data_IF_185124490201
#
_entry.id   IF_185124490201
#
_cell.length_a   1.000
_cell.length_b   1.000
_cell.length_c   1.000
_cell.angle_alpha   90.00
_cell.angle_beta   90.00
_cell.angle_gamma   90.00
#
_symmetry.space_group_name_H-M   'P 1'
#
loop_
_entity.id
_entity.type
_entity.pdbx_description
1 polymer ?
#
# COMPACT_ATOMS: atom_id res chain seq x y z
N UNK A 1 -0.75 5.89 -9.75
CA UNK A 1 -0.21 4.91 -10.27
C UNK A 1 -1.62 4.79 -10.87
N UNK A 2 -1.53 4.28 -12.94
CA UNK A 2 -2.53 3.11 -13.39
C UNK A 2 -1.89 1.86 -13.24
N UNK A 3 -3.01 1.17 -12.39
CA UNK A 3 -2.55 -0.16 -11.85
C UNK A 3 -3.45 -0.86 -13.07
N UNK A 4 -2.21 -1.99 -13.97
CA UNK A 4 -2.67 -2.12 -15.05
C UNK A 4 -3.04 -3.82 -14.69
N UNK A 5 -4.30 -4.36 -14.99
CA UNK A 5 -4.50 -5.86 -14.77
C UNK A 5 -3.18 -6.85 -15.18
N UNK A 6 -2.12 -7.09 -14.04
CA UNK A 6 -1.07 -7.74 -14.10
C UNK A 6 -1.74 -9.37 -14.31
N UNK A 7 -2.34 -9.72 -15.60
CA UNK A 7 -2.57 -10.91 -15.81
C UNK A 7 -1.48 -11.83 -16.25
N UNK A 8 -1.22 -13.12 -15.39
CA UNK A 8 -0.18 -13.77 -15.91
C UNK A 8 -0.09 -14.42 -17.44
N UNK A 9 0.79 -14.32 -17.79
CA UNK A 9 1.02 -14.65 -19.41
C UNK A 9 0.54 -15.85 -19.65
N UNK A 10 -0.60 -15.55 -20.95
CA UNK A 10 -0.94 -17.14 -21.30
C UNK A 10 -0.22 -17.35 -22.89
N UNK A 11 -0.59 -18.52 -22.73
CA UNK A 11 -0.41 -19.52 -23.98
C UNK A 11 -1.11 -18.51 -25.29
N UNK A 12 -1.73 -17.91 -25.01
CA UNK A 12 -2.44 -17.16 -25.69
C UNK A 12 -2.01 -15.98 -26.67
N UNK A 13 -0.97 -15.26 -25.58
CA UNK A 13 -0.07 -14.40 -25.89
C UNK A 13 1.42 -14.39 -25.85
N UNK A 14 1.79 -15.63 -25.87
CA UNK A 14 3.01 -16.49 -26.40
C UNK A 14 2.49 -16.75 -28.22
N UNK A 15 1.49 -17.44 -28.54
CA UNK A 15 1.13 -17.40 -30.14
C UNK A 15 0.79 -15.94 -30.29
N UNK A 16 0.65 -15.06 -29.73
CA UNK A 16 0.26 -13.43 -30.69
C UNK A 16 1.33 -12.84 -30.89
N UNK A 17 2.60 -13.20 -29.85
CA UNK A 17 3.95 -12.63 -30.11
C UNK A 17 4.13 -13.07 -31.36
N UNK A 18 4.29 -14.42 -31.33
CA UNK A 18 4.97 -15.73 -32.39
C UNK A 18 4.40 -15.16 -33.83
N UNK A 19 3.20 -14.68 -34.03
CA UNK A 19 2.09 -13.99 -35.10
C UNK A 19 2.98 -13.12 -35.57
N UNK A 20 2.81 -11.88 -34.54
CA UNK A 20 3.80 -10.58 -34.46
C UNK A 20 4.91 -10.82 -35.41
N UNK A 21 5.88 -11.72 -34.32
CA UNK A 21 7.55 -11.84 -34.69
C UNK A 21 7.30 -12.39 -36.44
N UNK A 22 6.12 -13.28 -36.52
CA UNK A 22 6.17 -14.00 -38.33
C UNK A 22 6.00 -12.47 -39.10
N UNK A 23 4.82 -11.73 -38.46
CA UNK A 23 4.19 -11.01 -39.85
C UNK A 23 5.55 -9.60 -39.52
N UNK A 24 5.93 -9.03 -38.45
CA UNK A 24 7.77 -8.37 -38.82
C UNK A 24 8.55 -8.46 -39.75
N UNK A 25 9.03 -10.51 -39.53
CA UNK A 25 9.96 -11.28 -40.42
C UNK A 25 9.62 -11.09 -42.02
N UNK A 26 7.72 -11.54 -42.02
CA UNK A 26 7.59 -10.96 -43.31
C UNK A 26 7.37 -9.23 -44.42
N UNK A 27 7.13 -8.29 -43.27
CA UNK A 27 7.31 -7.07 -43.93
C UNK A 27 8.62 -6.98 -43.96
N UNK A 28 10.00 -7.54 -42.72
CA UNK A 28 11.40 -7.01 -43.31
C UNK A 28 11.31 -7.91 -44.35
N UNK A 29 11.19 -8.88 -44.68
CA UNK A 29 11.52 -9.74 -46.18
C UNK A 29 10.81 -9.05 -47.23
N UNK A 30 9.88 -8.91 -46.94
CA UNK A 30 9.05 -7.62 -48.32
C UNK A 30 9.25 -6.12 -48.47
N UNK A 31 10.14 -5.34 -47.49
CA UNK A 31 11.10 -4.24 -47.60
C UNK A 31 12.26 -4.47 -48.18
N UNK A 32 12.91 -5.92 -47.69
CA UNK A 32 14.09 -5.91 -48.34
C UNK A 32 14.12 -6.66 -49.94
N UNK A 33 13.09 -7.37 -50.28
CA UNK A 33 12.86 -7.61 -51.57
C UNK A 33 12.34 -6.42 -52.71
N UNK A 34 12.03 -5.48 -52.07
CA UNK A 34 11.54 -4.58 -53.25
C UNK A 34 12.50 -3.03 -52.66
N UNK A 35 13.43 -3.10 -52.11
CA UNK A 35 14.86 -2.53 -52.03
C UNK A 35 15.50 -2.05 -53.52
N UNK A 36 15.48 -1.25 -53.83
CA UNK A 36 16.19 -0.73 -55.08
C UNK A 36 17.75 -0.68 -54.92
N UNK A 37 18.25 -1.63 -55.50
CA UNK A 37 20.00 -1.83 -55.05
C UNK A 37 21.07 -0.51 -55.37
N UNK A 38 20.34 0.61 -56.17
CA UNK A 38 21.03 1.74 -55.77
C UNK A 38 21.01 2.80 -54.72
N UNK A 39 20.52 2.19 -53.72
CA UNK A 39 20.17 2.84 -52.27
C UNK A 39 21.07 2.29 -51.55
N UNK A 40 21.88 1.17 -51.66
CA UNK A 40 23.13 0.45 -51.14
C UNK A 40 24.19 1.59 -49.92
N UNK A 41 24.46 2.60 -50.01
CA UNK A 41 24.92 3.64 -49.51
C UNK A 41 24.39 4.38 -48.48
N UNK A 42 22.82 4.05 -47.93
CA UNK A 42 22.06 4.88 -47.26
C UNK A 42 21.60 3.76 -46.21
N UNK A 43 21.41 4.54 -44.89
CA UNK A 43 21.84 4.24 -43.49
C UNK A 43 20.24 2.93 -44.04
N UNK A 44 18.77 3.82 -44.56
CA UNK A 44 17.60 3.41 -44.25
C UNK A 44 17.37 3.39 -45.81
N UNK A 45 16.88 2.37 -46.57
CA UNK A 45 15.84 2.45 -47.89
C UNK A 45 14.80 3.26 -48.63
N UNK A 46 14.26 3.42 -47.48
CA UNK A 46 12.69 3.69 -47.64
C UNK A 46 12.58 4.99 -46.90
N UNK A 47 12.17 5.96 -47.91
CA UNK A 47 12.69 7.21 -47.52
C UNK A 47 10.66 7.39 -46.15
N UNK A 48 9.90 6.78 -46.43
CA UNK A 48 8.62 7.15 -45.58
C UNK A 48 9.20 6.27 -43.67
N UNK A 49 10.32 5.16 -44.20
CA UNK A 49 10.65 4.61 -42.94
C UNK A 49 11.96 5.26 -42.17
N UNK A 50 12.32 6.29 -43.10
CA UNK A 50 13.22 7.45 -42.11
C UNK A 50 12.51 8.10 -41.22
N UNK A 51 11.38 8.67 -41.23
CA UNK A 51 10.26 9.32 -40.21
C UNK A 51 10.49 8.06 -39.23
N UNK A 52 9.85 7.27 -39.36
CA UNK A 52 9.53 5.74 -38.43
C UNK A 52 10.58 6.05 -37.54
N UNK A 53 11.77 5.59 -37.64
CA UNK A 53 13.07 5.42 -37.39
C UNK A 53 13.23 6.33 -36.76
N UNK A 54 13.05 7.67 -37.09
CA UNK A 54 13.79 8.97 -36.26
C UNK A 54 13.02 9.56 -35.26
N UNK A 55 11.56 9.07 -35.37
CA UNK A 55 10.57 9.76 -34.54
C UNK A 55 10.03 8.38 -33.52
N UNK A 56 10.87 6.95 -33.84
CA UNK A 56 10.19 5.76 -32.93
C UNK A 56 11.69 5.84 -32.02
N UNK A 57 12.88 6.18 -32.24
CA UNK A 57 13.80 6.11 -31.62
C UNK A 57 13.79 7.60 -30.86
N UNK A 58 13.45 8.74 -31.10
CA UNK A 58 13.31 9.41 -30.38
C UNK A 58 12.19 9.63 -29.43
N UNK A 59 11.27 8.48 -29.15
CA UNK A 59 9.84 7.86 -28.32
C UNK A 59 10.71 7.56 -27.34
N UNK A 60 11.49 6.28 -27.97
CA UNK A 60 12.10 4.95 -27.07
C UNK A 60 12.80 5.64 -26.07
N UNK A 61 14.27 6.92 -26.31
CA UNK A 61 14.94 7.16 -25.36
C UNK A 61 13.91 8.33 -24.50
N UNK A 62 13.22 8.97 -25.00
CA UNK A 62 12.07 10.29 -24.41
C UNK A 62 11.51 9.27 -23.19
N UNK A 63 11.23 7.88 -23.47
CA UNK A 63 10.38 7.07 -22.50
C UNK A 63 11.84 6.89 -21.29
N UNK A 64 12.97 6.33 -21.68
CA UNK A 64 14.01 5.89 -21.22
C UNK A 64 14.44 6.63 -20.23
N UNK A 65 14.53 7.58 -20.63
CA UNK A 65 14.80 8.99 -19.87
C UNK A 65 13.69 9.77 -19.29
N UNK A 66 12.89 9.86 -19.44
CA UNK A 66 11.49 9.83 -18.58
C UNK A 66 12.13 9.06 -16.65
N UNK A 67 11.86 7.77 -17.00
CA UNK A 67 11.80 6.72 -16.50
C UNK A 67 12.68 6.74 -15.41
N UNK A 68 14.31 7.11 -15.98
CA UNK A 68 15.36 7.05 -15.31
C UNK A 68 15.38 8.04 -14.33
N UNK A 69 14.93 9.59 -14.81
CA UNK A 69 15.00 10.67 -13.32
C UNK A 69 13.98 10.35 -12.98
N UNK A 70 12.83 9.84 -13.14
CA UNK A 70 11.36 9.94 -12.30
C UNK A 70 12.22 9.32 -11.30
N UNK A 71 13.07 8.00 -11.56
CA UNK A 71 13.37 6.93 -9.83
C UNK A 71 14.71 7.72 -9.88
N UNK A 72 15.68 8.32 -10.31
CA UNK A 72 16.82 8.98 -9.74
C UNK A 72 15.98 10.32 -8.59
N UNK A 73 15.34 11.01 -9.05
CA UNK A 73 14.55 12.00 -8.01
C UNK A 73 13.50 12.21 -7.26
N UNK A 74 13.17 10.99 -6.65
CA UNK A 74 12.13 10.69 -6.16
C UNK A 74 10.65 10.79 -6.95
N UNK A 75 10.40 10.62 -8.00
CA UNK A 75 9.12 11.29 -8.80
C UNK A 75 8.97 12.72 -8.81
N UNK A 76 9.65 13.41 -8.88
CA UNK A 76 9.40 14.69 -8.65
C UNK A 76 9.09 14.93 -10.07
N UNK A 77 8.50 15.59 -10.73
CA UNK A 77 7.62 15.94 -11.63
C UNK A 77 8.75 16.71 -13.02
N UNK A 78 8.76 17.95 -12.12
CA UNK A 78 10.18 18.71 -12.95
C UNK A 78 10.75 17.72 -13.73
N UNK A 79 11.41 16.92 -12.82
CA UNK A 79 12.63 15.90 -13.21
C UNK A 79 12.40 15.17 -14.29
N UNK A 80 11.47 14.63 -13.94
CA UNK A 80 11.01 13.39 -14.87
C UNK A 80 10.45 14.62 -16.20
N UNK A 81 9.91 15.57 -16.29
CA UNK A 81 9.77 16.07 -17.65
C UNK A 81 10.76 16.82 -18.13
N UNK A 82 11.79 16.63 -17.30
CA UNK A 82 13.28 17.18 -18.18
C UNK A 82 13.93 15.84 -18.85
N UNK A 83 13.54 14.17 -17.87
CA UNK A 83 14.03 13.38 -18.45
C UNK A 83 13.87 13.20 -19.90
N UNK A 84 12.12 13.26 -19.76
CA UNK A 84 11.20 12.97 -21.17
C UNK A 84 12.15 13.95 -22.37
N UNK A 85 12.34 15.44 -22.33
CA UNK A 85 12.93 16.58 -23.11
C UNK A 85 14.26 16.25 -23.64
N UNK A 86 15.12 15.74 -22.60
CA UNK A 86 16.70 15.18 -22.82
C UNK A 86 16.41 13.62 -23.51
N UNK A 87 15.89 12.93 -23.08
CA UNK A 87 15.77 11.55 -23.39
C UNK A 87 14.98 12.17 -25.31
N UNK A 88 14.32 12.44 -25.36
CA UNK A 88 13.43 12.78 -26.54
C UNK A 88 14.75 13.35 -27.60
N UNK A 89 15.56 14.56 -27.22
CA UNK A 89 16.57 15.53 -27.88
C UNK A 89 17.58 14.23 -28.74
N UNK A 90 18.12 13.87 -26.60
CA UNK A 90 19.39 12.82 -27.61
C UNK A 90 18.77 11.47 -28.96
N UNK A 91 17.62 10.90 -28.74
CA UNK A 91 17.54 9.89 -29.04
C UNK A 91 16.99 10.36 -30.58
N UNK A 92 16.01 11.63 -30.61
CA UNK A 92 16.00 12.29 -32.66
C UNK A 92 17.14 12.86 -32.82
N UNK A 93 18.22 13.71 -32.22
CA UNK A 93 19.52 13.86 -33.10
C UNK A 93 20.44 12.42 -33.05
N UNK A 94 20.52 11.44 -32.03
CA UNK A 94 21.25 10.20 -32.76
C UNK A 94 20.58 9.60 -33.87
N UNK A 95 19.46 9.30 -34.26
CA UNK A 95 18.61 9.25 -35.35
C UNK A 95 18.92 9.71 -36.48
N UNK A 96 18.51 11.03 -36.35
CA UNK A 96 19.34 12.03 -37.44
C UNK A 96 20.33 12.31 -37.80
N UNK A 97 21.54 11.85 -36.89
CA UNK A 97 22.91 11.70 -37.42
C UNK A 97 23.26 10.65 -37.95
N UNK A 98 22.79 9.02 -37.25
CA UNK A 98 22.31 7.82 -38.48
C UNK A 98 22.15 8.25 -39.87
N UNK A 99 20.77 8.90 -39.92
CA UNK A 99 20.15 8.60 -41.26
C UNK A 99 20.83 9.94 -42.16
N UNK A 100 21.47 10.58 -41.96
CA UNK A 100 22.49 11.62 -42.90
C UNK A 100 23.96 11.46 -42.61
N UNK A 101 24.37 10.70 -41.71
CA UNK A 101 26.06 10.10 -41.78
C UNK A 101 26.90 11.51 -40.84
N UNK A 102 26.19 12.12 -40.29
CA UNK A 102 27.14 13.49 -40.24
C UNK A 102 26.30 13.90 -38.87
N UNK A 103 27.53 14.97 -38.20
CA UNK A 103 27.42 15.01 -36.78
C UNK A 103 26.66 16.47 -36.38
N UNK A 104 26.98 17.32 -37.83
CA UNK A 104 25.99 18.75 -37.85
C UNK A 104 24.29 18.29 -37.94
N UNK A 105 23.49 17.89 -36.98
CA UNK A 105 22.58 17.76 -37.38
C UNK A 105 21.97 18.70 -36.37
N UNK A 106 22.23 19.51 -35.08
CA UNK A 106 22.09 20.59 -34.24
C UNK A 106 20.77 21.54 -34.73
N UNK A 107 21.10 22.13 -36.14
CA UNK A 107 20.51 22.78 -36.58
C UNK A 107 18.83 22.91 -36.82
N UNK A 108 18.84 21.50 -36.93
CA UNK A 108 17.49 20.81 -37.51
C UNK A 108 16.09 20.79 -36.31
N UNK A 109 16.34 21.60 -34.98
CA UNK A 109 15.08 21.09 -34.22
C UNK A 109 14.56 21.41 -34.31
N UNK A 110 13.79 21.97 -35.67
CA UNK A 110 12.30 22.44 -36.08
C UNK A 110 11.35 21.15 -36.20
N UNK A 111 12.15 19.88 -36.24
CA UNK A 111 11.25 18.54 -36.20
C UNK A 111 11.38 18.05 -35.32
N UNK A 112 11.83 18.09 -33.98
CA UNK A 112 12.23 18.08 -32.93
C UNK A 112 10.99 18.89 -31.56
N UNK A 113 10.91 20.40 -32.44
CA UNK A 113 10.02 20.88 -31.50
C UNK A 113 8.22 20.23 -31.84
N UNK A 114 8.12 20.28 -33.43
CA UNK A 114 6.64 19.72 -33.83
C UNK A 114 6.78 18.38 -33.03
N UNK A 115 7.51 17.60 -33.02
CA UNK A 115 7.16 16.10 -32.41
C UNK A 115 6.56 16.18 -31.09
N UNK A 116 7.56 17.10 -30.00
CA UNK A 116 7.32 17.72 -28.62
C UNK A 116 5.77 17.72 -28.91
N UNK A 117 5.32 18.44 -29.21
CA UNK A 117 3.94 19.69 -29.66
C UNK A 117 3.17 18.42 -29.83
N UNK A 118 3.28 17.50 -30.58
CA UNK A 118 2.53 16.51 -31.14
C UNK A 118 2.30 15.32 -29.94
N UNK A 119 3.01 15.02 -29.35
CA UNK A 119 3.53 14.64 -27.27
C UNK A 119 2.47 15.30 -26.63
N UNK A 120 2.68 16.60 -26.83
CA UNK A 120 2.18 17.32 -25.92
C UNK A 120 0.55 17.71 -25.75
N UNK A 121 0.38 17.27 -27.45
CA UNK A 121 -1.36 17.58 -27.59
C UNK A 121 -2.02 16.39 -27.72
N UNK A 122 -1.01 15.22 -27.90
CA UNK A 122 -1.72 13.46 -27.23
C UNK A 122 -2.02 13.45 -25.93
N UNK A 123 -1.13 14.16 -24.93
CA UNK A 123 -1.63 13.72 -23.62
C UNK A 123 -2.31 14.30 -23.14
N UNK A 124 -2.30 16.07 -23.19
CA UNK A 124 -3.40 16.71 -23.31
C UNK A 124 -4.50 16.73 -23.63
N UNK A 125 -4.87 15.68 -24.72
CA UNK A 125 -6.07 15.14 -24.95
C UNK A 125 -6.32 13.89 -24.51
N UNK A 126 -5.53 13.46 -24.22
CA UNK A 126 -6.21 11.99 -23.58
C UNK A 126 -6.52 12.90 -21.86
N UNK A 127 -5.81 13.42 -21.32
CA UNK A 127 -6.07 14.52 -20.23
C UNK A 127 -7.39 14.89 -20.07
N UNK A 128 -7.48 15.68 -20.82
CA UNK A 128 -9.11 16.28 -21.30
C UNK A 128 -10.27 15.63 -21.88
N UNK A 129 -10.21 14.64 -22.39
CA UNK A 129 -11.08 13.36 -22.73
C UNK A 129 -11.12 12.69 -21.13
N UNK A 130 -10.89 12.83 -20.22
CA UNK A 130 -11.00 12.85 -18.50
C UNK A 130 -11.85 11.35 -18.94
N UNK A 131 -12.22 10.21 -19.36
CA UNK A 131 -12.90 9.26 -19.58
C UNK A 131 -12.73 8.02 -18.28
N UNK A 132 -11.13 7.87 -18.14
CA UNK A 132 -11.09 7.13 -17.42
C UNK A 132 -10.37 7.13 -15.96
N UNK A 133 -10.58 8.54 -15.61
CA UNK A 133 -10.32 8.84 -14.58
C UNK A 133 -11.69 9.50 -13.44
N UNK A 134 -12.70 9.55 -13.88
CA UNK A 134 -13.70 10.37 -13.02
C UNK A 134 -14.98 8.95 -13.11
N UNK A 135 -15.07 8.28 -13.94
CA UNK A 135 -15.40 6.94 -14.48
C UNK A 135 -16.33 6.30 -12.61
N UNK A 136 -17.47 6.47 -12.60
CA UNK A 136 -17.54 5.88 -10.95
C UNK A 136 -19.12 4.64 -11.96
N UNK A 137 -19.00 3.35 -11.77
CA UNK A 137 -20.50 3.19 -12.43
C UNK A 137 -21.54 3.20 -11.51
N UNK A 138 -22.74 2.69 -12.38
CA UNK A 138 -23.78 2.72 -11.68
C UNK A 138 -24.14 1.67 -10.43
N UNK A 139 -24.90 1.39 -9.64
CA UNK A 139 -25.04 0.47 -8.27
C UNK A 139 -25.84 -0.57 -8.94
N UNK A 140 -26.72 -0.28 -10.21
CA UNK A 140 -27.36 -1.24 -10.56
C UNK A 140 -26.30 -2.27 -11.71
N UNK A 141 -25.83 -1.60 -12.05
CA UNK A 141 -24.34 -2.62 -13.15
C UNK A 141 -23.54 -2.87 -11.87
N UNK A 142 -23.29 -2.66 -10.72
CA UNK A 142 -22.15 -3.77 -10.15
C UNK A 142 -22.63 -4.66 -9.30
N UNK A 143 -21.84 -5.84 -9.81
CA UNK A 143 -21.71 -7.12 -9.38
C UNK A 143 -21.21 -7.49 -7.97
N UNK A 144 -20.42 -6.91 -8.10
CA UNK A 144 -18.96 -6.73 -6.55
C UNK A 144 -18.81 -5.98 -6.42
N UNK A 145 -17.80 -5.27 -5.15
CA UNK A 145 -17.10 -4.54 -4.70
C UNK A 145 -15.97 -5.15 -4.04
N UNK A 146 -14.64 -4.78 -4.42
CA UNK A 146 -13.73 -4.91 -3.32
C UNK A 146 -12.88 -3.50 -2.90
N UNK A 147 -13.01 -3.65 -1.39
CA UNK A 147 -12.30 -2.27 -1.09
C UNK A 147 -10.80 -2.96 -0.20
N UNK A 148 -9.66 -2.18 -0.45
CA UNK A 148 -8.46 -2.53 0.38
C UNK A 148 -7.76 -1.59 0.66
N UNK A 149 -7.03 -1.58 1.35
CA UNK A 149 -5.71 -0.69 1.38
C UNK A 149 -4.47 -1.31 1.24
N UNK A 150 -4.74 -2.70 1.38
CA UNK A 150 -3.61 -3.37 0.91
C UNK A 150 -3.90 -3.69 -0.82
N UNK A 151 -3.33 -2.96 -1.73
CA UNK A 151 -3.40 -3.27 -3.78
C UNK A 151 -2.93 -4.75 -3.48
N UNK A 152 -2.06 -5.51 -2.96
CA UNK A 152 -1.54 -6.57 -3.34
C UNK A 152 -2.11 -7.67 -3.13
N UNK A 153 -3.20 -7.66 -2.41
CA UNK A 153 -4.44 -8.46 -2.03
C UNK A 153 -5.04 -8.96 -3.63
N UNK A 154 -4.58 -8.10 -4.34
CA UNK A 154 -5.36 -8.40 -6.05
C UNK A 154 -4.22 -8.46 -6.51
N UNK A 155 -3.42 -7.72 -6.74
CA UNK A 155 -1.79 -7.32 -7.71
C UNK A 155 -0.75 -8.25 -7.73
N UNK A 156 -1.17 -9.56 -6.73
CA UNK A 156 0.31 -10.15 -6.14
C UNK A 156 -0.21 -11.67 -6.81
N UNK A 157 -0.29 -11.74 -8.12
CA UNK A 157 -0.61 -12.75 -8.60
C UNK A 157 0.74 -14.17 -8.55
N UNK A 158 1.76 -13.10 -8.80
CA UNK A 158 3.16 -13.97 -8.78
C UNK A 158 4.21 -13.02 -7.69
N UNK A 159 3.32 -13.25 -6.11
CA UNK A 159 3.98 -12.86 -5.13
C UNK A 159 3.81 -14.12 -4.17
N UNK A 160 4.77 -13.14 -2.94
CA UNK A 160 4.89 -14.59 -1.49
C UNK A 160 3.81 -14.62 -0.83
N UNK A 161 2.28 -13.84 -1.64
CA UNK A 161 0.95 -14.27 -0.80
C UNK A 161 -0.36 -14.72 -1.80
N UNK A 162 0.24 -14.88 -3.86
CA UNK A 162 -0.38 -14.70 -4.57
C UNK A 162 -1.60 -15.75 -4.69
N UNK A 163 -1.19 -16.97 -4.40
CA UNK A 163 -2.24 -18.21 -3.61
C UNK A 163 -3.00 -17.93 -2.39
N UNK A 164 -2.29 -17.94 -1.70
CA UNK A 164 -2.80 -17.39 -0.25
C UNK A 164 -4.12 -16.62 0.38
N UNK A 165 -4.17 -15.55 -0.48
CA UNK A 165 -4.63 -14.64 -0.12
C UNK A 165 -5.83 -14.04 -0.78
N UNK A 166 -7.01 -14.98 -1.05
CA UNK A 166 -8.46 -14.22 -2.29
C UNK A 166 -8.85 -14.25 -1.43
N UNK A 167 -9.15 -12.59 -1.84
CA UNK A 167 -10.09 -11.53 -0.89
C UNK A 167 -11.47 -11.85 -1.67
N UNK A 168 -12.36 -12.47 -1.34
CA UNK A 168 -13.86 -12.26 -1.65
C UNK A 168 -14.97 -11.40 -1.40
N UNK A 169 -14.68 -10.61 -2.72
CA UNK A 169 -15.51 -9.13 -3.18
C UNK A 169 -16.93 -8.97 -2.05
N UNK A 170 -17.34 -8.09 -1.83
CA UNK A 170 -19.08 -7.73 -0.92
C UNK A 170 -19.41 -7.32 -1.78
N UNK A 171 -20.84 -7.81 -2.01
CA UNK A 171 -22.05 -8.02 -3.22
C UNK A 171 -23.29 -7.41 -2.26
N UNK A 172 -23.32 -7.44 -0.74
CA UNK A 172 -24.74 -6.24 -0.13
C UNK A 172 -24.88 -5.41 -0.78
N UNK A 173 -26.28 -4.97 -1.36
CA UNK A 173 -26.26 -3.66 -2.18
C UNK A 173 -25.92 -2.08 -0.80
N UNK A 174 -26.26 -2.65 0.09
CA UNK A 174 -26.36 -1.39 1.79
C UNK A 174 -24.30 -1.07 1.20
N UNK A 175 -23.05 -2.08 1.12
CA UNK A 175 -21.76 -2.49 1.29
C UNK A 175 -21.68 -1.36 0.01
N UNK A 176 -22.09 -2.00 -1.47
CA UNK A 176 -21.79 -1.50 -2.25
C UNK A 176 -22.18 -0.19 -3.07
N UNK A 177 -23.05 0.56 -2.10
CA UNK A 177 -24.11 2.14 -2.27
C UNK A 177 -22.83 2.86 -1.48
N UNK A 178 -22.22 2.28 -0.01
CA UNK A 178 -21.42 3.07 0.80
C UNK A 178 -20.43 3.24 -0.16
N UNK A 179 -19.58 1.96 -0.45
CA UNK A 179 -18.41 2.62 -0.86
C UNK A 179 -18.43 3.01 -2.27
N UNK A 180 -19.62 3.72 -2.92
CA UNK A 180 -20.09 3.97 -4.30
C UNK A 180 -20.10 5.80 -4.05
N UNK A 181 -20.75 5.81 -2.73
CA UNK A 181 -20.59 7.05 -1.94
C UNK A 181 -19.17 7.53 -1.18
N UNK A 182 -19.02 7.00 -0.85
CA UNK A 182 -16.85 7.13 -1.02
C UNK A 182 -16.84 7.87 -1.32
N UNK A 183 -16.41 6.68 -3.54
CA UNK A 183 -15.67 7.19 -4.49
C UNK A 183 -16.14 8.47 -4.83
N UNK A 184 -17.38 8.43 -4.74
CA UNK A 184 -17.90 9.77 -5.31
C UNK A 184 -17.39 11.01 -4.42
N UNK A 185 -17.11 11.33 -2.94
CA UNK A 185 -17.11 12.10 -2.56
C UNK A 185 -15.66 12.08 -2.55
N UNK A 186 -14.68 11.19 -2.88
CA UNK A 186 -13.45 11.28 -3.19
C UNK A 186 -12.74 12.12 -4.13
N UNK A 187 -13.32 12.06 -5.40
CA UNK A 187 -13.66 12.57 -6.66
C UNK A 187 -13.80 14.21 -6.34
N UNK A 188 -15.05 14.32 -5.82
CA UNK A 188 -15.69 15.69 -5.36
C UNK A 188 -14.48 16.39 -4.64
N UNK A 189 -13.67 15.56 -3.76
CA UNK A 189 -12.38 16.25 -2.72
C UNK A 189 -11.26 16.64 -3.58
N UNK A 190 -11.07 16.10 -5.02
CA UNK A 190 -9.69 16.11 -5.39
C UNK A 190 -8.82 16.88 -5.40
N UNK A 191 -9.30 18.35 -5.57
CA UNK A 191 -7.96 19.27 -4.87
C UNK A 191 -8.15 19.17 -3.93
N UNK A 192 -8.35 18.84 -2.54
CA UNK A 192 -8.47 18.70 -1.49
C UNK A 192 -7.24 17.62 -1.04
N UNK A 193 -7.51 16.73 -1.86
CA UNK A 193 -6.40 15.18 -1.75
C UNK A 193 -5.24 15.63 -2.19
N UNK A 194 -4.88 16.53 -3.40
CA UNK A 194 -4.09 16.88 -4.14
C UNK A 194 -2.88 17.76 -2.94
N UNK A 195 -3.58 18.63 -1.85
CA UNK A 195 -2.62 19.71 -1.35
C UNK A 195 -1.22 18.62 -0.41
N UNK A 196 -0.63 19.57 -0.94
CA UNK A 196 0.46 18.68 0.44
C UNK A 196 0.26 18.60 1.53
N UNK A 197 -0.31 19.13 2.35
CA UNK A 197 -0.62 19.51 3.58
C UNK A 197 -1.66 18.16 4.05
N UNK A 198 -1.88 17.76 2.91
CA UNK A 198 -2.82 16.45 3.44
C UNK A 198 -2.23 15.23 2.34
N UNK A 199 -1.12 15.14 3.16
CA UNK A 199 -0.11 13.85 2.66
C UNK A 199 -0.53 12.88 3.26
N UNK A 200 -1.20 11.92 2.05
CA UNK A 200 -1.89 10.89 2.14
C UNK A 200 -1.17 9.76 3.93
N UNK A 201 -2.05 9.36 4.63
CA UNK A 201 -1.89 8.50 5.37
C UNK A 201 -2.05 6.37 4.78
N UNK A 202 -3.34 6.79 3.75
CA UNK A 202 -3.38 5.25 3.37
C UNK A 202 -3.74 5.67 2.03
N UNK A 203 -3.85 4.55 0.99
CA UNK A 203 -4.02 4.41 -0.42
C UNK A 203 -5.40 3.46 0.08
N UNK A 204 -6.61 3.97 -0.82
CA UNK A 204 -7.31 3.03 -0.86
C UNK A 204 -7.41 2.84 -2.35
N UNK A 205 -7.70 1.11 -2.03
CA UNK A 205 -7.83 0.68 -3.73
C UNK A 205 -9.48 -0.07 -3.59
N UNK A 206 -9.62 -0.01 -4.81
CA UNK A 206 -11.27 0.26 -5.08
C UNK A 206 -10.88 -0.71 -6.55
N UNK A 207 -12.11 -1.62 -6.54
CA UNK A 207 -12.51 -2.95 -7.92
C UNK A 207 -13.48 -2.87 -7.87
N UNK A 208 -14.47 -2.71 -9.09
CA UNK A 208 -15.88 -2.85 -9.29
C UNK A 208 -15.85 -3.95 -10.12
N UNK A 209 -16.58 -5.16 -10.25
CA UNK A 209 -17.05 -5.87 -11.33
C UNK A 209 -18.24 -5.43 -11.43
N UNK A 210 -18.35 -5.96 -12.81
CA UNK A 210 -19.91 -5.28 -13.21
C UNK A 210 -20.27 -6.13 -13.91
N UNK A 211 -21.60 -6.01 -13.82
CA UNK A 211 -22.57 -7.11 -13.80
C UNK A 211 -22.07 -8.06 -15.93
N UNK A 212 -21.62 -7.31 -17.02
CA UNK A 212 -21.26 -7.50 -17.78
C UNK A 212 -19.68 -7.78 -18.36
N UNK A 213 -18.97 -8.61 -16.66
CA UNK A 213 -17.99 -8.92 -16.76
C UNK A 213 -16.82 -7.80 -16.96
N UNK A 214 -17.35 -6.24 -17.44
CA UNK A 214 -15.78 -5.45 -17.42
C UNK A 214 -15.73 -5.17 -15.80
N UNK A 215 -14.01 -4.64 -15.55
CA UNK A 215 -13.87 -4.47 -14.22
C UNK A 215 -13.17 -2.28 -14.67
N UNK A 216 -13.62 -2.37 -13.25
CA UNK A 216 -13.27 -0.39 -12.53
C UNK A 216 -12.15 -0.78 -11.28
N UNK A 217 -10.95 -0.48 -12.46
CA UNK A 217 -10.10 -0.56 -10.82
C UNK A 217 -9.47 1.06 -10.35
N UNK A 218 -9.49 1.26 -9.44
CA UNK A 218 -9.35 2.79 -8.91
C UNK A 218 -7.96 2.68 -7.76
N UNK A 219 -7.27 3.59 -7.24
CA UNK A 219 -6.41 3.72 -6.52
C UNK A 219 -6.20 4.94 -6.01
N UNK A 220 -6.65 5.50 -4.83
CA UNK A 220 -6.54 7.01 -4.60
C UNK A 220 -5.38 7.09 -3.13
N UNK A 221 -5.13 7.89 -3.05
CA UNK A 221 -4.12 8.57 -2.02
C UNK A 221 -4.82 9.82 -0.87
N UNK A 222 -5.33 9.06 -0.42
CA UNK A 222 -6.47 10.05 0.67
C UNK A 222 -5.88 10.06 2.49
N UNK A 223 -6.30 11.64 2.66
CA UNK A 223 -5.78 11.40 3.90
C UNK A 223 -7.05 10.70 5.00
N UNK A 224 -7.03 9.66 5.56
CA UNK A 224 -7.68 9.09 6.28
C UNK A 224 -9.62 9.27 6.72
N UNK A 225 -8.64 10.61 7.70
CA UNK A 225 -9.51 11.04 8.83
C UNK A 225 -10.82 12.15 7.89
N UNK A 226 -10.43 12.39 6.69
CA UNK A 226 -11.54 13.30 6.09
C UNK A 226 -12.58 12.77 5.04
N UNK A 227 -12.16 11.06 5.66
CA UNK A 227 -13.49 10.33 5.06
C UNK A 227 -13.84 9.19 6.00
N UNK A 228 -13.79 9.61 7.03
CA UNK A 228 -13.93 8.87 8.48
C UNK A 228 -15.86 8.38 8.76
N UNK A 229 -16.10 9.23 8.27
CA UNK A 229 -17.60 9.33 8.61
C UNK A 229 -18.70 8.25 7.15
N UNK A 230 -17.64 8.02 5.94
CA UNK A 230 -17.95 7.76 4.76
C UNK A 230 -17.08 6.04 5.20
N UNK A 231 -15.80 5.83 5.27
CA UNK A 231 -15.25 4.30 5.37
C UNK A 231 -15.89 3.66 7.03
N UNK A 232 -16.34 4.37 7.76
CA UNK A 232 -16.51 3.65 9.29
C UNK A 232 -17.96 2.50 9.25
N UNK A 233 -18.74 2.97 8.34
CA UNK A 233 -19.98 2.17 8.33
C UNK A 233 -19.52 1.02 7.30
N UNK A 234 -18.44 1.27 6.14
CA UNK A 234 -17.99 0.32 5.38
C UNK A 234 -17.40 -1.00 6.71
N UNK A 235 -16.43 -0.37 7.23
CA UNK A 235 -15.30 -1.01 8.30
C UNK A 235 -15.94 -1.89 9.09
N UNK A 236 -17.37 -1.49 9.46
CA UNK A 236 -17.95 -1.86 10.53
C UNK A 236 -18.94 -3.13 9.98
N UNK A 237 -18.93 -2.91 8.74
CA UNK A 237 -20.06 -4.22 7.90
C UNK A 237 -19.13 -5.60 8.33
N UNK A 238 -19.91 -6.70 8.20
CA UNK A 238 -19.10 -8.05 8.77
C UNK A 238 -18.79 -8.21 7.05
N UNK A 239 -19.46 -7.97 6.42
CA UNK A 239 -18.99 -8.44 4.94
C UNK A 239 -17.79 -7.85 4.42
N UNK A 240 -17.34 -6.73 4.59
CA UNK A 240 -16.11 -5.62 4.49
C UNK A 240 -14.61 -7.05 5.68
N UNK A 241 -14.98 -6.84 6.73
CA UNK A 241 -14.19 -7.33 7.90
C UNK A 241 -14.11 -8.98 7.00
N UNK A 242 -14.60 -9.74 6.22
CA UNK A 242 -14.72 -10.76 6.46
C UNK A 242 -13.90 -10.70 4.65
N UNK A 243 -14.03 -9.51 3.54
CA UNK A 243 -13.50 -9.25 2.70
C UNK A 243 -11.96 -8.48 2.68
N UNK A 244 -11.46 -8.38 4.10
CA UNK A 244 -10.33 -7.14 3.96
C UNK A 244 -9.56 -7.95 5.01
N UNK A 245 -9.94 -9.10 6.11
CA UNK A 245 -8.68 -9.44 7.45
C UNK A 245 -8.43 -11.08 6.73
N UNK A 246 -7.14 -11.26 6.60
CA UNK A 246 -6.51 -12.55 6.38
C UNK A 246 -6.93 -12.82 6.51
N UNK A 247 -7.45 -13.32 8.06
CA UNK A 247 -7.70 -14.57 9.26
C UNK A 247 -8.91 -14.76 8.32
N UNK A 248 -9.86 -14.45 7.56
CA UNK A 248 -10.93 -14.97 6.63
C UNK A 248 -10.58 -15.86 5.28
N UNK A 249 -9.66 -14.83 5.21
CA UNK A 249 -8.92 -15.64 3.54
C UNK A 249 -8.15 -17.24 3.90
N UNK A 250 -8.05 -17.67 5.06
CA UNK A 250 -7.05 -18.81 4.77
C UNK A 250 -8.09 -20.07 5.39
N UNK A 251 -7.21 -20.75 4.55
CA UNK A 251 -8.21 -22.39 4.61
C UNK A 251 -7.86 -23.35 6.09
N UNK A 252 -8.31 -23.23 6.62
CA UNK A 252 -7.94 -24.02 8.66
C UNK A 252 -7.41 -25.04 7.66
N UNK A 253 -7.65 -25.83 7.28
CA UNK A 253 -6.95 -27.36 7.23
C UNK A 253 -5.80 -27.15 6.51
N UNK A 254 -5.08 -26.07 5.62
CA UNK A 254 -4.03 -25.85 5.34
C UNK A 254 -2.93 -25.86 6.26
N UNK A 255 -3.53 -24.60 7.65
CA UNK A 255 -2.39 -24.57 8.47
C UNK A 255 -1.98 -25.58 9.62
N UNK A 256 -0.52 -25.26 9.26
CA UNK A 256 0.16 -27.21 10.13
C UNK A 256 0.37 -26.34 11.58
N UNK A 257 0.55 -24.84 11.93
CA UNK A 257 0.53 -24.38 13.35
C UNK A 257 0.15 -23.07 13.56
N UNK A 258 -0.28 -22.34 14.57
CA UNK A 258 -0.19 -20.95 14.45
C UNK A 258 0.87 -20.97 15.49
N UNK A 259 1.86 -20.02 15.46
CA UNK A 259 2.59 -19.35 16.56
C UNK A 259 2.18 -17.25 16.71
N UNK A 260 2.09 -17.69 18.05
CA UNK A 260 2.34 -15.94 18.43
C UNK A 260 3.46 -15.64 19.07
N UNK A 261 3.89 -14.45 18.47
CA UNK A 261 5.57 -13.56 19.09
C UNK A 261 5.10 -12.41 19.82
N UNK A 262 5.62 -12.44 21.12
CA UNK A 262 5.45 -10.99 21.60
C UNK A 262 6.63 -10.21 20.99
N UNK A 263 5.70 -9.04 20.72
CA UNK A 263 6.64 -7.66 20.07
C UNK A 263 7.42 -7.11 20.86
N UNK A 264 8.87 -6.70 20.57
CA UNK A 264 9.29 -6.15 21.58
C UNK A 264 10.61 -6.99 22.15
N UNK A 265 11.51 -6.58 22.58
CA UNK A 265 13.23 -6.99 23.05
C UNK A 265 12.82 -7.80 24.40
N UNK A 266 11.69 -8.77 23.59
CA UNK A 266 11.67 -10.29 24.76
C UNK A 266 11.77 -11.45 23.63
N UNK A 267 12.00 -12.65 23.85
CA UNK A 267 12.04 -13.79 23.70
C UNK A 267 11.13 -14.70 24.06
N UNK A 268 9.75 -14.12 23.91
CA UNK A 268 8.37 -15.02 24.38
C UNK A 268 7.57 -15.26 22.76
N UNK A 269 7.28 -16.50 22.63
CA UNK A 269 6.75 -17.15 21.59
C UNK A 269 5.51 -18.52 22.23
N UNK A 270 4.73 -19.03 21.77
CA UNK A 270 3.84 -20.17 22.09
C UNK A 270 3.73 -20.39 20.74
N UNK A 271 4.02 -21.89 20.55
CA UNK A 271 3.16 -22.74 18.83
C UNK A 271 2.10 -23.37 19.67
N UNK A 272 1.07 -23.32 18.79
CA UNK A 272 0.56 -24.31 18.59
C UNK A 272 -0.34 -24.93 17.45
N UNK A 273 0.48 -26.33 17.46
CA UNK A 273 0.20 -27.34 16.65
C UNK A 273 -0.45 -28.04 16.52
N UNK A 274 -1.52 -28.50 17.85
CA UNK A 274 -2.57 -29.51 17.84
C UNK A 274 -3.62 -29.06 16.84
N UNK A 275 -4.74 -29.65 16.00
CA UNK A 275 -5.24 -29.48 15.31
C UNK A 275 -6.15 -28.65 16.21
N UNK A 276 -6.63 -29.41 16.71
CA UNK A 276 -8.08 -28.87 17.79
C UNK A 276 -8.11 -27.20 18.31
N UNK A 277 -6.50 -27.66 18.53
CA UNK A 277 -6.33 -25.97 19.39
C UNK A 277 -5.91 -24.86 18.02
N UNK A 278 -5.19 -24.63 16.94
CA UNK A 278 -5.79 -24.16 15.76
C UNK A 278 -6.90 -24.24 15.21
N UNK A 279 -8.00 -25.08 15.24
CA UNK A 279 -9.88 -24.36 14.69
C UNK A 279 -10.10 -23.38 15.80
N UNK A 280 -9.89 -23.88 17.21
CA UNK A 280 -10.27 -23.14 18.11
C UNK A 280 -10.11 -22.09 18.26
N UNK A 281 -8.02 -21.87 18.15
CA UNK A 281 -7.92 -20.11 18.24
C UNK A 281 -8.62 -19.70 16.77
N UNK A 282 -8.70 -20.17 15.87
CA UNK A 282 -9.37 -19.32 14.45
C UNK A 282 -10.24 -18.91 14.71
N UNK A 283 -11.02 -19.83 15.28
CA UNK A 283 -12.70 -19.53 15.79
C UNK A 283 -12.62 -18.12 16.73
N UNK A 284 -12.20 -18.00 17.43
CA UNK A 284 -12.20 -17.12 18.55
C UNK A 284 -11.54 -16.04 17.71
N UNK A 285 -10.41 -15.69 17.11
CA UNK A 285 -9.74 -14.74 16.35
C UNK A 285 -11.07 -14.08 15.31
N UNK A 286 -11.56 -15.25 14.97
CA UNK A 286 -12.56 -14.44 14.01
C UNK A 286 -13.77 -14.08 14.59
N UNK A 287 -13.65 -14.83 15.79
CA UNK A 287 -14.74 -13.65 16.77
C UNK A 287 -14.78 -12.31 17.09
N UNK A 288 -13.38 -12.03 17.62
CA UNK A 288 -12.91 -10.98 18.11
C UNK A 288 -12.57 -10.38 17.13
N UNK A 289 -12.36 -10.30 15.94
CA UNK A 289 -12.19 -9.66 14.63
C UNK A 289 -13.47 -8.72 14.32
N UNK A 290 -14.30 -9.72 14.25
CA UNK A 290 -15.88 -9.61 13.65
C UNK A 290 -16.63 -8.35 15.11
N UNK A 291 -16.19 -8.74 15.96
CA UNK A 291 -16.33 -7.49 17.08
C UNK A 291 -16.00 -6.21 17.01
N UNK A 292 -14.36 -6.50 17.16
CA UNK A 292 -13.54 -4.83 16.89
C UNK A 292 -14.31 -3.49 16.06
N UNK A 293 -14.40 -2.73 17.08
CA UNK A 293 -14.87 -1.72 16.59
C UNK A 293 -14.13 -1.02 15.19
N UNK A 294 -14.29 0.15 14.61
CA UNK A 294 -13.78 0.65 13.90
C UNK A 294 -12.63 1.67 14.75
N UNK A 295 -12.95 2.62 15.68
CA UNK A 295 -12.18 3.14 16.51
C UNK A 295 -11.09 2.43 17.08
N UNK A 296 -11.61 1.52 18.31
CA UNK A 296 -10.54 0.55 19.00
C UNK A 296 -9.59 -0.21 17.59
N UNK A 297 -10.07 -0.50 16.03
CA UNK A 297 -9.10 -1.12 15.31
C UNK A 297 -8.05 -0.24 14.97
N UNK A 298 -8.11 0.91 14.85
CA UNK A 298 -7.11 2.53 14.57
C UNK A 298 -6.45 3.02 16.11
N UNK A 299 -6.65 2.59 17.25
CA UNK A 299 -6.42 2.78 18.57
C UNK A 299 -5.34 2.21 18.84
N UNK A 300 -5.85 0.64 18.77
CA UNK A 300 -4.96 -0.14 19.02
C UNK A 300 -3.60 -0.92 18.06
N UNK A 301 -3.92 -0.41 16.72
CA UNK A 301 -3.15 -0.59 15.81
C UNK A 301 -1.68 -0.56 15.70
N UNK A 302 -1.22 -1.62 15.44
CA UNK A 302 0.71 -1.79 15.65
C UNK A 302 1.16 -2.34 16.93
N UNK A 303 0.16 -2.14 17.69
CA UNK A 303 0.14 -3.26 19.21
C UNK A 303 -0.12 -4.34 19.52
N UNK A 304 0.44 -4.67 20.84
CA UNK A 304 0.11 -5.99 20.79
C UNK A 304 1.05 -7.92 20.21
N UNK A 305 1.04 -8.85 20.14
CA UNK A 305 1.64 -9.50 19.64
C UNK A 305 1.54 -9.98 17.61
N UNK A 306 2.27 -10.74 17.11
CA UNK A 306 2.15 -11.42 15.99
C UNK A 306 1.67 -12.55 16.09
N UNK A 307 0.95 -12.60 14.86
CA UNK A 307 0.32 -13.97 14.73
C UNK A 307 0.98 -14.83 13.77
N UNK A 308 1.45 -15.73 13.60
CA UNK A 308 1.90 -16.17 12.56
C UNK A 308 1.16 -17.35 11.95
N UNK A 309 0.18 -17.75 10.79
CA UNK A 309 0.02 -19.36 10.66
C UNK A 309 0.91 -19.92 9.52
N UNK A 310 1.52 -21.08 10.07
CA UNK A 310 1.74 -21.50 8.96
C UNK A 310 1.04 -22.73 7.87
N UNK A 311 1.56 -22.16 6.58
CA UNK A 311 0.62 -23.34 5.42
C UNK A 311 1.56 -24.05 5.31
N UNK A 312 2.77 -24.33 5.65
CA UNK A 312 3.81 -25.16 4.94
C UNK A 312 4.27 -24.63 3.19
N UNK A 313 5.64 -24.89 2.76
CA UNK A 313 6.16 -25.01 1.58
C UNK A 313 6.57 -23.22 1.12
N UNK A 314 7.00 -23.02 2.89
CA UNK A 314 7.43 -21.23 3.01
C UNK A 314 6.51 -20.70 3.03
N UNK A 315 5.12 -20.79 2.99
CA UNK A 315 3.89 -19.99 3.01
C UNK A 315 3.58 -19.53 4.69
N UNK A 316 3.46 -18.02 4.64
CA UNK A 316 2.95 -17.91 5.94
C UNK A 316 1.85 -16.94 5.88
N UNK A 317 0.87 -16.63 6.76
CA UNK A 317 -0.01 -15.26 6.91
C UNK A 317 0.36 -14.61 8.05
N UNK A 318 0.69 -13.57 8.05
CA UNK A 318 0.97 -12.88 9.56
C UNK A 318 -0.13 -11.64 9.86
N UNK A 319 -0.91 -11.72 11.02
CA UNK A 319 -1.51 -10.50 11.26
C UNK A 319 -1.35 -10.38 13.14
N UNK A 320 -1.83 -9.47 13.32
CA UNK A 320 -1.79 -8.41 15.17
C UNK A 320 -2.55 -9.27 15.80
N UNK A 321 -2.14 -9.97 16.86
CA UNK A 321 -3.19 -10.18 18.45
C UNK A 321 -3.11 -8.61 18.99
N UNK A 322 -4.61 -8.26 18.68
CA UNK A 322 -4.69 -7.02 19.35
C UNK A 322 -5.11 -7.02 21.11
N UNK A 323 -4.94 -6.15 21.62
CA UNK A 323 -5.51 -6.23 22.86
C UNK A 323 -7.22 -6.38 23.21
N UNK A 324 -7.60 -5.86 21.61
CA UNK A 324 -9.41 -6.18 21.38
C UNK A 324 -9.60 -7.31 21.88
N UNK A 325 -8.57 -8.68 21.54
CA UNK A 325 -9.21 -9.97 20.95
C UNK A 325 -9.29 -10.51 22.57
N UNK A 326 -10.80 -9.98 22.94
CA UNK A 326 -10.81 -10.63 24.52
C UNK A 326 -11.07 -12.31 24.55
N UNK A 327 -11.76 -12.78 23.62
CA UNK A 327 -12.19 -14.07 23.54
C UNK A 327 -10.86 -15.32 23.40
N UNK A 328 -10.07 -14.33 22.22
CA UNK A 328 -8.95 -14.90 22.23
C UNK A 328 -8.03 -15.31 23.53
N UNK A 329 -7.55 -14.00 24.03
CA UNK A 329 -6.91 -13.93 25.16
C UNK A 329 -7.35 -14.36 26.27
N UNK A 330 -8.79 -14.87 26.57
CA UNK A 330 -9.15 -15.49 27.55
C UNK A 330 -8.57 -17.13 27.62
N UNK A 331 -8.78 -16.97 26.54
CA UNK A 331 -8.00 -19.06 25.95
C UNK A 331 -6.96 -19.19 25.68
N UNK A 332 -6.08 -17.79 25.78
CA UNK A 332 -4.64 -18.73 25.55
C UNK A 332 -4.47 -18.36 27.86
N UNK A 333 -5.17 -17.71 28.81
CA UNK A 333 -4.95 -17.88 29.56
C UNK A 333 -5.69 -19.05 30.61
N UNK A 334 -6.72 -20.06 30.22
CA UNK A 334 -7.21 -20.75 30.55
C UNK A 334 -6.28 -22.17 30.41
N UNK A 335 -5.22 -22.22 29.32
CA UNK A 335 -4.33 -22.87 28.83
C UNK A 335 -2.38 -22.41 29.32
N UNK A 336 -2.79 -21.47 30.26
CA UNK A 336 -1.66 -20.96 30.84
C UNK A 336 -0.32 -20.54 30.01
N UNK A 337 -1.02 -20.10 28.83
CA UNK A 337 0.33 -19.50 28.01
C UNK A 337 0.59 -18.50 27.74
N UNK A 338 -0.45 -17.25 27.96
CA UNK A 338 -0.45 -16.28 27.63
C UNK A 338 0.55 -15.21 27.85
N UNK A 339 1.63 -15.48 29.25
CA UNK A 339 2.35 -14.43 29.43
C UNK A 339 3.83 -15.37 28.65
N UNK A 340 4.14 -16.08 27.49
CA UNK A 340 4.80 -16.63 26.51
C UNK A 340 3.78 -15.88 24.97
N UNK A 341 2.38 -15.85 24.94
CA UNK A 341 2.33 -15.44 24.15
C UNK A 341 2.30 -13.35 23.95
N UNK A 342 2.48 -12.60 24.95
CA UNK A 342 2.59 -11.31 25.00
C UNK A 342 3.79 -10.72 26.15
N UNK A 343 4.09 -9.82 26.02
CA UNK A 343 4.75 -8.71 26.54
C UNK A 343 3.83 -8.49 27.88
N UNK A 344 4.36 -8.63 29.01
CA UNK A 344 3.30 -8.28 30.21
C UNK A 344 4.04 -7.58 31.17
N UNK A 345 3.40 -7.09 31.97
CA UNK A 345 4.11 -6.25 33.37
C UNK A 345 5.59 -6.91 34.23
N UNK A 346 5.46 -7.99 33.81
CA UNK A 346 6.39 -8.80 34.46
C UNK A 346 7.75 -8.45 33.63
N UNK A 347 7.80 -8.04 32.22
CA UNK A 347 8.88 -8.06 31.18
C UNK A 347 9.33 -6.26 31.29
N UNK A 348 8.93 -5.58 32.23
CA UNK A 348 9.03 -4.11 32.47
C UNK A 348 9.58 -3.80 33.37
N UNK A 349 10.64 -2.80 33.13
CA UNK A 349 11.36 -2.28 34.81
C UNK A 349 10.29 -1.11 35.40
N UNK A 350 9.38 0.01 34.81
CA UNK A 350 9.07 0.73 34.79
C UNK A 350 8.39 1.27 33.73
N UNK A 351 7.40 2.25 33.91
CA UNK A 351 6.93 3.26 32.74
C UNK A 351 7.19 4.91 33.12
N UNK A 352 7.75 5.57 32.45
CA UNK A 352 7.16 7.06 32.43
C UNK A 352 6.27 7.53 31.59
N UNK A 353 5.14 8.41 32.30
CA UNK A 353 3.89 9.13 31.79
C UNK A 353 3.97 10.52 31.66
N UNK A 354 4.19 11.18 30.69
CA UNK A 354 4.36 12.74 30.93
C UNK A 354 2.32 13.16 29.86
N UNK A 355 2.00 14.31 30.59
CA UNK A 355 0.47 14.55 29.61
C UNK A 355 0.82 16.21 28.92
N UNK A 356 0.45 16.29 27.94
CA UNK A 356 1.05 16.99 27.17
C UNK A 356 0.85 17.00 25.33
N UNK A 357 1.15 17.95 24.14
CA UNK A 357 1.54 17.56 23.01
C UNK A 357 2.51 17.14 22.71
N UNK A 358 2.59 15.89 21.91
CA UNK A 358 3.93 15.35 21.26
C UNK A 358 4.17 15.00 19.47
N UNK A 359 2.78 15.69 19.26
CA UNK A 359 2.55 15.59 17.83
C UNK A 359 4.01 16.36 17.08
N UNK A 360 3.88 17.28 17.75
CA UNK A 360 5.24 17.78 16.43
C UNK A 360 6.45 17.49 16.63
N UNK A 361 6.62 16.43 17.72
CA UNK A 361 7.91 15.95 18.00
C UNK A 361 8.16 14.64 16.68
N UNK A 362 7.41 14.38 16.21
CA UNK A 362 7.21 12.63 15.77
C UNK A 362 6.95 13.65 14.22
N UNK A 363 6.37 14.84 13.85
CA UNK A 363 6.38 15.12 12.46
C UNK A 363 7.49 15.51 11.66
N UNK A 364 8.39 16.03 12.94
CA UNK A 364 10.24 16.31 11.82
C UNK A 364 11.03 15.24 11.84
N UNK A 365 10.46 13.90 11.98
CA UNK A 365 11.75 12.98 11.86
C UNK A 365 12.45 12.97 12.76
N UNK A 366 12.16 13.36 13.69
CA UNK A 366 13.75 13.17 14.85
C UNK A 366 12.81 11.73 15.74
N UNK A 367 13.24 11.04 16.10
CA UNK A 367 13.11 9.43 16.74
C UNK A 367 13.17 9.76 17.45
N UNK A 368 11.88 8.12 18.56
CA UNK A 368 11.71 8.11 20.03
C UNK A 368 12.18 8.80 20.99
N UNK A 369 13.79 8.94 20.86
CA UNK A 369 14.74 9.75 21.68
C UNK A 369 14.56 11.36 22.07
N UNK A 370 13.32 12.34 21.43
CA UNK A 370 13.26 13.38 21.41
C UNK A 370 11.94 13.09 22.39
N UNK A 371 11.23 12.06 22.26
CA UNK A 371 10.34 12.30 23.07
C UNK A 371 10.65 12.21 24.39
N UNK A 372 11.04 10.94 24.65
CA UNK A 372 12.21 10.41 25.55
C UNK A 372 12.56 11.24 26.74
N UNK A 373 13.71 12.32 25.76
CA UNK A 373 13.82 13.46 26.47
C UNK A 373 12.96 14.48 27.11
N UNK A 374 11.64 14.43 26.14
CA UNK A 374 10.44 15.65 26.57
C UNK A 374 10.28 15.11 27.80
N UNK A 375 9.85 13.45 27.95
CA UNK A 375 8.82 13.27 28.75
C UNK A 375 9.94 13.22 30.47
N UNK A 376 11.49 12.87 29.99
CA UNK A 376 12.41 13.14 31.32
C UNK A 376 12.48 14.26 31.83
N UNK A 377 12.26 15.44 30.91
CA UNK A 377 12.49 17.00 31.10
C UNK A 377 11.53 17.90 31.45
N UNK A 378 10.32 17.25 31.61
CA UNK A 378 8.75 17.72 31.37
C UNK A 378 8.48 18.05 33.02
N UNK A 379 9.45 17.59 34.00
CA UNK A 379 9.31 18.27 35.54
C UNK A 379 7.78 17.75 36.07
N UNK A 380 6.98 17.24 35.22
CA UNK A 380 5.43 16.75 35.74
C UNK A 380 5.52 15.23 34.83
N UNK A 381 6.30 14.21 35.46
CA UNK A 381 6.19 13.26 35.06
C UNK A 381 5.65 11.91 36.19
N UNK A 382 4.73 11.04 35.82
CA UNK A 382 4.39 9.74 36.32
C UNK A 382 4.84 8.81 36.46
N UNK A 383 5.82 8.06 37.36
CA UNK A 383 6.70 6.82 37.37
C UNK A 383 5.95 6.16 37.82
N UNK A 384 5.61 4.69 37.12
CA UNK A 384 4.93 3.76 37.43
C UNK A 384 5.80 2.35 37.52
N UNK A 385 5.39 1.93 38.96
CA UNK A 385 6.62 0.41 38.72
C UNK A 385 5.70 -0.79 39.98
N UNK A 386 4.54 -0.53 39.86
CA UNK A 386 3.67 -1.16 40.34
C UNK A 386 3.06 -2.08 39.08
N UNK A 387 3.66 -3.45 38.93
CA UNK A 387 2.97 -4.33 38.12
C UNK A 387 1.34 -4.60 37.92
N UNK A 388 0.23 -4.14 38.59
CA UNK A 388 -1.08 -4.10 38.16
C UNK A 388 -1.24 -2.79 37.52
N UNK A 389 -0.17 -1.87 37.92
CA UNK A 389 -0.78 -0.48 36.81
C UNK A 389 0.09 -0.33 35.84
N UNK A 390 1.57 -1.32 35.75
CA UNK A 390 1.98 -1.40 34.45
C UNK A 390 1.38 -1.97 33.19
N UNK A 391 0.69 -3.23 34.15
CA UNK A 391 -0.40 -4.00 32.92
C UNK A 391 -1.64 -3.32 32.37
N UNK A 392 -2.05 -2.63 33.08
CA UNK A 392 -3.23 -1.51 32.88
C UNK A 392 -2.90 -0.47 31.60
N UNK A 393 -1.50 -0.40 32.04
CA UNK A 393 -0.90 0.73 31.08
C UNK A 393 -0.69 -0.44 29.60
N UNK A 394 -0.55 -1.33 29.69
CA UNK A 394 -0.03 -1.89 28.69
C UNK A 394 -1.17 -2.40 27.61
N UNK A 395 -2.66 -2.93 28.37
CA UNK A 395 -3.85 -3.12 27.59
C UNK A 395 -4.46 -1.97 27.24
N UNK A 396 -4.32 -0.65 27.74
CA UNK A 396 -5.18 0.11 26.89
C UNK A 396 -4.05 1.10 26.65
N UNK A 397 -2.75 1.06 25.95
CA UNK A 397 -1.87 2.23 25.18
C UNK A 397 -2.58 1.75 23.87
N UNK A 398 -1.75 3.04 22.91
CA UNK A 398 -2.28 3.04 21.56
C UNK A 398 -1.32 3.64 20.80
N UNK A 399 -1.29 3.93 19.70
CA UNK A 399 0.01 4.67 19.30
C UNK A 399 0.23 5.81 18.33
N UNK A 400 -1.67 6.25 18.65
CA UNK A 400 -1.36 8.18 18.14
C UNK A 400 -0.57 9.22 18.54
N UNK A 401 0.43 9.50 18.41
CA UNK A 401 1.67 10.46 19.28
C UNK A 401 0.61 12.09 19.12
N UNK A 402 -0.74 11.97 18.75
CA UNK A 402 -1.65 13.49 18.58
C UNK A 402 -2.43 13.17 19.75
N UNK A 403 -2.38 11.86 20.92
CA UNK A 403 -3.15 11.57 21.85
C UNK A 403 -2.26 12.76 23.09
N UNK A 404 -2.80 12.99 24.08
CA UNK A 404 -2.90 13.79 24.95
C UNK A 404 -2.01 13.41 26.19
N UNK A 405 -1.40 12.05 26.51
CA UNK A 405 -0.50 11.86 27.08
C UNK A 405 0.35 10.80 26.19
N UNK A 406 1.77 11.14 26.27
CA UNK A 406 2.57 9.61 25.86
C UNK A 406 3.36 9.14 27.62
N UNK A 407 3.83 7.91 27.03
CA UNK A 407 4.31 6.89 28.41
C UNK A 407 4.91 6.15 27.24
N UNK A 408 6.72 6.04 27.71
CA UNK A 408 7.88 4.98 27.80
C UNK A 408 7.81 4.09 28.27
N UNK A 409 7.62 3.12 28.03
CA UNK A 409 7.30 1.46 28.34
C UNK A 409 9.29 1.50 28.59
N UNK A 410 9.87 0.97 29.82
CA UNK A 410 11.31 0.68 29.74
C UNK A 410 11.30 -0.98 30.13
N UNK A 411 12.01 -1.55 29.32
CA UNK A 411 11.66 -3.41 29.31
C UNK A 411 13.15 -3.66 30.47
N UNK A 412 13.20 -4.73 31.02
CA UNK A 412 14.03 -5.10 32.08
C UNK A 412 15.64 -5.33 31.85
N UNK A 413 15.53 -5.32 29.95
CA UNK A 413 16.95 -5.73 29.42
C UNK A 413 17.58 -4.15 29.04
N UNK A 414 17.38 -3.35 29.56
CA UNK A 414 17.71 -2.22 29.75
C UNK A 414 18.05 -1.29 28.26
N UNK A 415 18.27 -2.16 27.60
CA UNK A 415 18.43 -1.10 26.26
C UNK A 415 17.71 -0.10 25.35
N UNK A 416 16.47 -1.46 25.29
CA UNK A 416 15.50 -0.89 24.63
C UNK A 416 13.71 -0.31 25.39
N UNK A 417 13.34 0.70 24.80
CA UNK A 417 12.55 1.40 25.18
C UNK A 417 11.47 1.49 24.09
N UNK A 418 10.05 1.44 24.67
CA UNK A 418 8.97 1.65 23.72
C UNK A 418 7.99 2.97 24.04
N UNK A 419 7.54 4.05 23.15
CA UNK A 419 6.57 4.96 23.25
C UNK A 419 5.39 4.30 23.39
N UNK A 420 4.51 4.90 24.06
CA UNK A 420 2.97 4.68 23.61
C UNK A 420 2.08 5.80 23.87
N UNK A 421 1.05 5.80 23.16
CA UNK A 421 0.32 6.75 23.83
C UNK A 421 -1.38 6.23 24.52
N UNK A 422 -2.01 7.63 25.16
CA UNK A 422 -3.42 7.66 25.95
C UNK A 422 -4.17 8.93 25.08
N UNK A 423 -5.06 8.57 24.57
CA UNK A 423 -5.93 9.64 24.94
C UNK A 423 -7.09 9.58 25.88
N UNK A 424 -7.81 10.67 25.99
CA UNK A 424 -8.77 10.93 27.33
C UNK A 424 -9.87 10.04 27.76
N UNK A 425 -9.84 9.31 26.74
CA UNK A 425 -11.06 7.77 26.85
C UNK A 425 -10.52 6.44 27.21
N UNK A 426 -9.13 6.24 27.20
CA UNK A 426 -8.23 5.29 27.39
C UNK A 426 -7.60 5.10 28.12
N UNK A 427 -6.86 6.66 28.43
CA UNK A 427 -6.08 7.05 29.93
C UNK A 427 -6.47 6.03 31.08
N UNK A 428 -5.63 5.19 31.58
CA UNK A 428 -5.56 4.41 32.94
C UNK A 428 -6.42 5.67 34.32
N UNK A 429 -7.33 5.46 34.77
CA UNK A 429 -7.97 6.55 35.99
C UNK A 429 -7.10 6.72 36.90
N UNK A 430 -5.82 5.94 37.52
CA UNK A 430 -4.62 6.23 38.01
C UNK A 430 -4.04 7.53 37.49
N UNK A 431 -3.39 7.09 36.48
CA UNK A 431 -2.61 7.95 35.67
C UNK A 431 -3.58 9.51 35.31
N UNK A 432 -4.50 9.34 35.25
CA UNK A 432 -5.60 10.79 34.73
C UNK A 432 -5.53 11.06 36.35
N UNK A 433 -5.66 10.77 37.62
CA UNK A 433 -6.19 11.67 38.58
C UNK A 433 -4.66 12.11 38.74
N UNK A 434 -3.54 11.60 38.66
CA UNK A 434 -1.90 11.69 38.38
C UNK A 434 -2.08 13.93 37.87
N UNK A 435 -3.05 13.76 36.90
CA UNK A 435 -2.57 14.82 35.88
C UNK A 435 -3.90 15.84 36.24
N UNK A 436 -4.46 15.83 37.70
CA UNK A 436 -6.13 16.24 37.42
C UNK A 436 -5.64 17.26 38.68
#
# INVERSE_FOLDING_TARGET
TTVLESRAFQWKDAVLYIVLAIVLYGLSLFFYKKRNLELASEAIAFPKLRSVFKYGTAFCFMLLGGSYFNDVSFKNLGWTLFGYGIGAAIGYFAAEMVLRKTWRVFTRIKGLVVYLAVIAFLVVGVQALGFYENRIPEQSDVKNVLLTDNPNFYLSHDGFYGDVLDPKPMQEPENIAAVLKMHKQILANKKINEQEKNKSDREFFIMYELKNGKKVIRQYRVMTRLYEDLYKPIYESKEYKMTSKEIFMVDEKKVKYLQIRANGPVNKFVTLSKPEDVRQALSLIREDVLAESYNDSIYYSGLGSTIELNLGNEQSVMFEFKPTYRKFESWLKEKEVLNQAKVTAEDISHVLVAKGDFSSIEENGKFSTDIESAIEHSGNTLKITDKGQIEQVLEKAGTNPRSEYAAIVYFNDGHFNQVTYFDEEHVPDFIKNHFK
#
